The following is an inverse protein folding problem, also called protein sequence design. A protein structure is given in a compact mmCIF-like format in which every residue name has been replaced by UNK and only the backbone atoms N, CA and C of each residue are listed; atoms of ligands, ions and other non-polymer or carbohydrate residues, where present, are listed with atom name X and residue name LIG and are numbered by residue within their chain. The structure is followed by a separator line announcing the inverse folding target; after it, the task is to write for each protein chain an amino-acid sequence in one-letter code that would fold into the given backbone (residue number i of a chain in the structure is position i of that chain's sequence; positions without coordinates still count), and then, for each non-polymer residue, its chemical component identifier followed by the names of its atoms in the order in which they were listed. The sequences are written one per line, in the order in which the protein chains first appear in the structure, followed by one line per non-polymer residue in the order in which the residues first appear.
data_IF_121004489065
#
_entry.id   IF_121004489065
#
_cell.length_a   1.000
_cell.length_b   1.000
_cell.length_c   1.000
_cell.angle_alpha   90.00
_cell.angle_beta   90.00
_cell.angle_gamma   90.00
#
_symmetry.space_group_name_H-M   'P 1'
#
loop_
_entity.id
_entity.type
_entity.pdbx_description
1 polymer ?
#
# COMPACT_ATOMS: atom_id res chain seq x y z
N UNK A 1 -29.63 -17.87 -67.10
CA UNK A 1 -28.81 -18.41 -65.58
C UNK A 1 -28.79 -17.43 -64.32
N UNK A 2 -29.81 -17.50 -63.57
CA UNK A 2 -29.86 -16.48 -62.61
C UNK A 2 -28.70 -16.72 -61.63
N UNK A 3 -27.72 -16.22 -60.88
CA UNK A 3 -26.81 -16.39 -59.65
C UNK A 3 -27.97 -16.08 -59.09
N UNK A 4 -28.22 -16.64 -57.56
CA UNK A 4 -29.03 -16.80 -56.60
C UNK A 4 -27.39 -16.32 -55.86
N UNK A 5 -27.14 -14.81 -55.07
CA UNK A 5 -26.34 -14.72 -54.35
C UNK A 5 -26.79 -14.62 -52.93
N UNK A 6 -26.54 -15.74 -52.04
CA UNK A 6 -27.02 -16.33 -50.63
C UNK A 6 -26.02 -15.15 -49.84
N UNK A 7 -26.81 -14.03 -49.35
CA UNK A 7 -25.90 -13.20 -48.58
C UNK A 7 -26.42 -13.73 -47.23
N UNK A 8 -25.00 -14.56 -46.33
CA UNK A 8 -25.77 -15.38 -45.02
C UNK A 8 -25.08 -13.72 -43.75
N UNK A 9 -26.11 -13.45 -43.22
CA UNK A 9 -26.06 -12.77 -42.28
C UNK A 9 -25.75 -12.74 -41.16
N UNK A 10 -24.41 -13.01 -40.92
CA UNK A 10 -23.95 -13.31 -39.65
C UNK A 10 -23.98 -12.33 -38.22
N UNK A 11 -25.04 -12.73 -37.39
CA UNK A 11 -25.75 -11.92 -36.28
C UNK A 11 -24.92 -12.59 -35.62
N UNK A 12 -24.15 -11.66 -35.35
CA UNK A 12 -23.08 -12.07 -34.04
C UNK A 12 -24.06 -11.25 -33.17
N UNK A 13 -24.87 -12.16 -32.14
CA UNK A 13 -24.96 -12.77 -31.01
C UNK A 13 -24.17 -12.31 -29.86
N UNK A 14 -23.55 -10.59 -29.71
CA UNK A 14 -22.98 -10.18 -28.59
C UNK A 14 -24.00 -10.59 -27.15
N UNK A 15 -23.77 -12.00 -27.03
CA UNK A 15 -24.64 -12.46 -25.39
C UNK A 15 -23.76 -11.86 -24.37
N UNK A 16 -24.59 -10.65 -23.66
CA UNK A 16 -24.15 -9.60 -22.71
C UNK A 16 -24.50 -10.77 -21.77
N UNK A 17 -23.40 -11.24 -21.49
CA UNK A 17 -23.47 -12.35 -20.36
C UNK A 17 -23.86 -11.73 -19.19
N UNK A 18 -25.35 -11.57 -18.71
CA UNK A 18 -25.77 -11.01 -17.52
C UNK A 18 -24.65 -11.71 -16.48
N UNK A 19 -24.49 -11.08 -15.71
CA UNK A 19 -23.61 -11.30 -14.29
C UNK A 19 -24.86 -11.56 -13.20
N UNK A 20 -25.71 -12.60 -13.42
CA UNK A 20 -27.29 -13.55 -12.75
C UNK A 20 -26.41 -14.37 -12.40
N UNK A 21 -26.71 -14.76 -10.94
CA UNK A 21 -26.29 -15.78 -9.76
C UNK A 21 -27.42 -17.01 -10.34
N UNK A 22 -27.22 -17.83 -10.83
CA UNK A 22 -28.16 -19.11 -11.16
C UNK A 22 -27.81 -20.27 -10.35
N UNK A 23 -29.13 -20.72 -10.04
CA UNK A 23 -28.23 -22.57 -9.59
C UNK A 23 -27.51 -23.11 -9.89
N UNK A 24 -26.93 -23.10 -11.01
CA UNK A 24 -25.72 -23.37 -11.74
C UNK A 24 -24.51 -22.53 -11.29
N UNK A 25 -24.64 -21.56 -10.64
CA UNK A 25 -23.53 -20.72 -10.05
C UNK A 25 -23.73 -21.12 -8.78
N UNK A 26 -24.15 -21.51 -7.71
CA UNK A 26 -24.26 -21.97 -6.88
C UNK A 26 -23.86 -23.56 -6.72
N UNK A 27 -24.03 -24.35 -7.80
CA UNK A 27 -23.34 -25.90 -7.72
C UNK A 27 -21.99 -25.99 -8.20
N UNK A 28 -21.65 -25.29 -9.30
CA UNK A 28 -20.28 -24.71 -9.13
C UNK A 28 -19.47 -23.95 -8.15
N UNK A 29 -19.86 -23.44 -7.36
CA UNK A 29 -18.80 -22.71 -6.55
C UNK A 29 -18.85 -24.09 -5.26
N UNK A 30 -19.84 -24.24 -4.74
CA UNK A 30 -19.89 -26.06 -3.62
C UNK A 30 -18.95 -26.63 -4.59
N UNK A 31 -18.43 -27.15 -5.57
CA UNK A 31 -17.57 -28.07 -6.21
C UNK A 31 -15.91 -27.31 -5.09
N UNK A 32 -15.76 -26.35 -5.48
CA UNK A 32 -14.59 -25.57 -5.02
C UNK A 32 -14.38 -25.81 -3.21
N UNK A 33 -15.24 -26.15 -2.73
CA UNK A 33 -15.71 -25.90 -1.14
C UNK A 33 -15.26 -27.40 -0.88
N UNK A 34 -15.73 -28.16 -1.77
CA UNK A 34 -15.74 -30.28 -1.75
C UNK A 34 -17.59 -30.13 -1.48
N UNK A 35 -18.23 -29.06 -1.11
CA UNK A 35 -19.59 -29.53 -1.19
C UNK A 35 -21.01 -29.44 -1.62
N UNK A 36 -21.92 -30.58 -1.29
CA UNK A 36 -23.05 -30.86 -2.43
C UNK A 36 -23.93 -30.50 -1.48
N UNK A 37 -24.99 -29.73 -2.50
CA UNK A 37 -26.42 -29.18 -2.17
C UNK A 37 -27.47 -29.85 -2.72
N UNK A 38 -28.27 -30.14 -2.13
CA UNK A 38 -29.43 -30.83 -3.03
C UNK A 38 -30.22 -29.86 -4.38
N UNK A 39 -31.15 -29.85 -5.15
CA UNK A 39 -32.15 -28.96 -5.52
C UNK A 39 -32.36 -27.61 -4.73
N UNK A 40 -33.47 -28.81 -3.93
CA UNK A 40 -34.20 -27.80 -2.58
C UNK A 40 -33.40 -26.90 -1.66
N UNK A 41 -32.27 -27.36 -1.76
CA UNK A 41 -31.34 -26.28 -0.71
C UNK A 41 -30.77 -25.04 -1.69
N UNK A 42 -30.65 -25.35 -3.43
CA UNK A 42 -30.09 -24.74 -3.69
C UNK A 42 -31.20 -23.45 -3.99
N UNK A 43 -32.70 -24.06 -4.56
CA UNK A 43 -33.53 -22.87 -4.76
C UNK A 43 -33.80 -22.31 -3.54
N UNK A 44 -33.47 -22.55 -2.08
CA UNK A 44 -33.55 -21.91 -0.50
C UNK A 44 -32.32 -20.86 -0.81
N UNK A 45 -31.57 -21.42 -1.59
CA UNK A 45 -30.22 -20.33 -1.69
C UNK A 45 -29.87 -19.26 -2.16
N UNK A 46 -31.27 -19.03 -3.35
CA UNK A 46 -30.65 -18.85 -5.04
C UNK A 46 -31.58 -17.08 -4.55
N UNK A 47 -32.35 -17.02 -3.51
CA UNK A 47 -32.68 -15.36 -3.64
C UNK A 47 -31.41 -15.19 -2.95
N UNK A 48 -31.14 -15.52 -1.83
CA UNK A 48 -30.51 -14.38 0.13
C UNK A 48 -29.01 -14.30 -1.36
N UNK A 49 -28.47 -15.13 -2.78
CA UNK A 49 -27.10 -14.81 -3.11
C UNK A 49 -27.32 -14.17 -3.90
N UNK A 50 -28.44 -13.76 -4.62
CA UNK A 50 -28.88 -12.43 -5.15
C UNK A 50 -28.97 -11.17 -4.89
N UNK A 51 -29.65 -11.20 -3.55
CA UNK A 51 -29.80 -10.16 -3.02
C UNK A 51 -28.47 -9.90 -2.07
N UNK A 52 -27.68 -10.78 -1.94
CA UNK A 52 -25.92 -10.50 -1.82
C UNK A 52 -25.37 -9.60 -2.40
N UNK A 53 -25.44 -10.19 -3.91
CA UNK A 53 -25.00 -9.82 -4.90
C UNK A 53 -25.60 -8.30 -5.17
N UNK A 54 -26.70 -8.38 -5.07
CA UNK A 54 -27.08 -6.89 -5.39
C UNK A 54 -26.48 -5.42 -4.56
N UNK A 55 -26.38 -6.29 -3.23
CA UNK A 55 -25.57 -5.39 -1.92
C UNK A 55 -24.36 -5.25 -2.16
N UNK A 56 -23.11 -6.11 -2.62
CA UNK A 56 -21.62 -6.14 -3.01
C UNK A 56 -21.71 -5.22 -4.31
N UNK A 57 -22.53 -5.14 -5.06
CA UNK A 57 -22.64 -4.11 -6.41
C UNK A 57 -22.86 -2.65 -5.90
N UNK A 58 -23.38 -2.55 -4.67
CA UNK A 58 -23.97 -0.84 -4.51
C UNK A 58 -22.46 -1.11 -3.74
N UNK A 59 -22.04 -1.79 -2.60
CA UNK A 59 -20.62 -1.72 -1.73
C UNK A 59 -19.71 -1.57 -2.95
N UNK A 60 -19.28 -1.78 -4.03
CA UNK A 60 -18.30 -1.56 -5.18
C UNK A 60 -18.27 -0.25 -5.40
N UNK A 61 -19.61 0.48 -5.39
CA UNK A 61 -19.82 1.48 -6.05
C UNK A 61 -19.64 2.46 -5.56
N UNK A 62 -18.94 2.79 -3.81
CA UNK A 62 -19.11 3.61 -2.68
C UNK A 62 -17.57 3.80 -2.76
N UNK A 63 -17.31 5.56 -2.88
CA UNK A 63 -16.00 5.59 -2.88
C UNK A 63 -15.32 5.83 -1.47
N UNK A 64 -14.69 4.70 -1.09
CA UNK A 64 -14.61 5.42 0.24
C UNK A 64 -12.83 6.13 0.83
N UNK A 65 -13.10 6.78 1.14
CA UNK A 65 -12.03 7.75 1.36
C UNK A 65 -10.79 7.60 2.93
N UNK A 66 -9.63 7.38 2.55
CA UNK A 66 -8.92 7.02 3.76
C UNK A 66 -8.91 7.63 4.76
N UNK A 67 -9.39 8.82 4.90
CA UNK A 67 -10.12 9.43 6.07
C UNK A 67 -10.94 8.91 6.78
N UNK A 68 -12.14 7.88 5.98
CA UNK A 68 -13.21 7.78 7.10
C UNK A 68 -12.48 6.72 8.08
N UNK A 69 -13.23 7.14 9.32
CA UNK A 69 -12.47 5.87 10.37
C UNK A 69 -13.42 4.19 10.47
N UNK A 70 -12.57 3.40 11.28
CA UNK A 70 -13.58 2.68 11.42
C UNK A 70 -14.53 2.56 12.32
N UNK A 71 -15.62 1.93 12.06
CA UNK A 71 -16.93 2.01 13.08
C UNK A 71 -16.44 1.69 14.51
N UNK A 72 -15.77 0.76 14.82
CA UNK A 72 -15.16 0.15 15.83
C UNK A 72 -13.64 0.62 16.37
N UNK A 73 -13.57 1.76 15.73
CA UNK A 73 -12.29 2.66 16.77
C UNK A 73 -11.91 2.77 18.08
N UNK A 74 -10.65 2.23 18.37
CA UNK A 74 -10.90 2.75 19.85
C UNK A 74 -9.75 3.64 20.08
N UNK A 75 -10.56 4.75 20.64
CA UNK A 75 -9.52 5.78 21.21
C UNK A 75 -8.99 5.43 22.27
N UNK A 76 -7.40 5.40 22.11
CA UNK A 76 -6.59 5.06 23.10
C UNK A 76 -5.97 6.17 23.97
N UNK A 77 -5.86 7.39 23.30
CA UNK A 77 -5.62 8.75 23.79
C UNK A 77 -7.09 9.22 23.99
N UNK A 78 -7.51 9.33 25.36
CA UNK A 78 -8.89 10.79 25.54
C UNK A 78 -8.71 12.05 24.66
N UNK A 79 -10.07 12.46 24.62
CA UNK A 79 -10.05 13.60 23.87
C UNK A 79 -9.64 14.73 24.63
N UNK A 80 -9.56 14.82 25.74
CA UNK A 80 -8.51 15.81 26.78
C UNK A 80 -7.24 15.75 27.24
N UNK A 81 -6.67 14.25 26.72
CA UNK A 81 -5.06 14.37 26.78
C UNK A 81 -4.50 15.31 26.41
N UNK A 82 -3.74 15.90 27.20
CA UNK A 82 -3.02 16.89 27.40
C UNK A 82 -1.41 16.40 26.48
N UNK A 83 -1.16 16.75 25.40
CA UNK A 83 -0.24 16.33 24.90
C UNK A 83 1.41 16.87 25.47
N UNK A 84 1.98 16.27 26.11
CA UNK A 84 3.68 17.20 26.57
C UNK A 84 4.13 17.04 25.70
N UNK A 85 4.81 18.17 25.21
CA UNK A 85 5.86 18.46 24.62
C UNK A 85 7.26 17.52 24.93
N UNK A 86 7.84 16.32 23.90
CA UNK A 86 8.67 15.94 24.45
C UNK A 86 10.01 16.65 23.76
N UNK A 87 10.71 16.22 24.80
CA UNK A 87 12.39 16.75 24.33
C UNK A 87 13.29 16.43 23.75
N UNK A 88 13.85 16.30 22.84
CA UNK A 88 14.72 15.59 21.60
C UNK A 88 16.13 15.70 22.14
N UNK A 89 16.97 14.95 23.05
CA UNK A 89 18.76 15.21 23.10
C UNK A 89 19.30 14.37 22.20
N UNK A 90 19.97 14.82 21.30
CA UNK A 90 21.09 14.43 20.91
C UNK A 90 22.50 14.49 21.19
N UNK A 91 23.42 13.32 20.92
CA UNK A 91 24.48 13.33 21.59
C UNK A 91 25.44 13.86 20.22
N UNK A 92 25.99 15.63 20.18
CA UNK A 92 26.50 16.30 19.47
C UNK A 92 28.09 15.70 18.86
N UNK A 93 28.66 14.78 19.53
CA UNK A 93 29.90 14.45 19.57
C UNK A 93 29.84 12.78 18.40
N UNK A 94 29.14 12.33 17.91
CA UNK A 94 28.19 11.67 17.46
C UNK A 94 28.98 11.83 15.93
N UNK A 95 30.16 11.30 15.18
CA UNK A 95 30.63 11.11 13.49
C UNK A 95 30.35 10.41 12.90
N UNK A 96 30.36 10.64 11.82
CA UNK A 96 30.13 9.32 10.17
C UNK A 96 31.69 8.29 10.97
N UNK A 97 31.05 6.94 10.60
CA UNK A 97 32.03 5.89 10.54
C UNK A 97 33.17 6.45 9.60
N UNK A 98 34.45 5.22 10.39
CA UNK A 98 35.34 4.90 9.47
C UNK A 98 35.18 4.34 8.09
N UNK A 99 34.14 3.02 8.54
CA UNK A 99 33.91 2.19 7.60
C UNK A 99 32.30 3.00 6.83
N UNK A 100 31.96 3.24 6.30
CA UNK A 100 30.47 3.92 5.63
C UNK A 100 29.66 2.80 5.43
N UNK A 101 30.15 2.05 5.23
CA UNK A 101 28.60 0.86 5.45
C UNK A 101 28.05 0.63 6.87
N UNK A 102 28.78 0.82 7.79
CA UNK A 102 28.39 0.57 9.16
C UNK A 102 27.59 1.88 9.96
N UNK A 103 27.31 2.75 8.84
CA UNK A 103 26.36 3.48 8.84
C UNK A 103 24.61 3.03 8.91
N UNK A 104 24.93 1.69 8.00
CA UNK A 104 23.06 1.62 8.26
C UNK A 104 22.85 0.62 9.91
N UNK A 105 24.30 0.54 10.68
CA UNK A 105 23.56 0.16 11.81
C UNK A 105 23.57 1.43 12.96
N UNK A 106 24.09 2.56 12.46
CA UNK A 106 23.41 3.49 13.52
C UNK A 106 21.57 3.34 13.98
N UNK A 107 21.42 4.06 14.92
CA UNK A 107 20.02 4.29 15.67
C UNK A 107 19.87 5.40 15.02
N UNK A 108 18.21 5.74 15.09
CA UNK A 108 17.92 6.87 14.93
C UNK A 108 18.37 8.28 15.26
N UNK A 109 18.75 7.90 17.15
CA UNK A 109 19.38 9.12 17.14
C UNK A 109 20.79 9.51 17.56
N UNK A 110 21.52 8.54 17.04
CA UNK A 110 22.73 8.95 16.13
C UNK A 110 22.79 9.28 14.54
N UNK A 111 21.68 8.59 13.72
CA UNK A 111 21.47 9.35 12.34
C UNK A 111 20.99 10.58 12.67
N UNK A 112 20.19 11.39 13.68
CA UNK A 112 19.51 12.32 13.73
C UNK A 112 20.85 13.20 14.44
N UNK A 113 21.00 13.19 14.81
CA UNK A 113 22.66 13.41 15.10
C UNK A 113 23.61 14.13 13.87
N UNK A 114 24.05 13.07 13.36
CA UNK A 114 24.45 13.25 12.21
C UNK A 114 23.98 14.34 11.30
N UNK A 115 22.94 14.16 10.87
CA UNK A 115 21.88 15.32 10.30
C UNK A 115 22.25 16.81 10.66
N UNK A 116 21.80 17.24 12.30
CA UNK A 116 21.96 18.46 12.76
C UNK A 116 23.25 18.93 12.93
N UNK A 117 23.97 18.15 13.11
CA UNK A 117 25.68 18.31 13.06
C UNK A 117 25.80 18.40 11.76
N UNK A 118 25.12 18.56 11.01
CA UNK A 118 25.78 18.75 9.29
C UNK A 118 26.95 17.31 8.53
N UNK A 119 27.01 16.59 9.17
CA UNK A 119 28.55 15.59 9.22
C UNK A 119 27.85 14.67 7.91
N UNK A 120 26.27 14.37 7.83
CA UNK A 120 25.90 13.94 6.17
C UNK A 120 24.56 14.79 6.16
N UNK A 121 24.51 14.56 4.75
CA UNK A 121 23.00 15.27 4.44
C UNK A 121 21.87 14.49 4.41
N UNK A 122 20.55 14.85 4.31
CA UNK A 122 19.82 13.73 4.44
C UNK A 122 19.68 13.36 2.67
N UNK A 123 19.91 13.40 1.87
CA UNK A 123 20.35 13.57 0.29
C UNK A 123 21.52 12.15 0.25
N UNK A 124 22.55 12.36 0.86
CA UNK A 124 23.63 11.65 1.19
C UNK A 124 22.71 10.18 2.07
N UNK A 125 21.93 10.32 2.64
CA UNK A 125 21.60 9.13 3.81
C UNK A 125 21.13 8.49 2.86
N UNK A 126 19.89 9.25 2.28
CA UNK A 126 18.85 8.41 1.83
C UNK A 126 19.16 7.62 0.43
N UNK A 127 20.43 8.41 -0.18
CA UNK A 127 21.27 7.59 -1.49
C UNK A 127 22.11 6.46 -0.80
N UNK A 128 22.21 6.44 0.40
CA UNK A 128 23.31 5.18 0.63
C UNK A 128 22.26 4.39 1.11
N UNK A 129 21.05 4.54 1.34
CA UNK A 129 20.37 3.43 2.02
C UNK A 129 19.44 2.70 0.86
N UNK A 130 19.12 3.90 -0.36
CA UNK A 130 18.78 3.26 -1.84
C UNK A 130 19.79 2.54 -2.34
N UNK A 131 21.04 3.23 -2.26
CA UNK A 131 22.08 1.52 -2.89
C UNK A 131 22.20 0.56 -2.10
N UNK A 132 21.82 0.34 -0.97
CA UNK A 132 22.57 -1.03 -0.37
C UNK A 132 20.60 -1.51 -0.69
N UNK A 133 19.53 -0.63 -0.75
CA UNK A 133 18.31 -1.77 -1.59
C UNK A 133 18.66 -2.41 -2.70
N UNK A 134 19.61 -1.44 -3.52
CA UNK A 134 19.59 -2.24 -5.13
C UNK A 134 21.10 -3.45 -4.83
N UNK A 135 21.59 -3.14 -3.23
CA UNK A 135 22.80 -4.39 -3.73
C UNK A 135 22.18 -5.61 -2.95
N UNK A 136 21.46 -5.82 -1.88
CA UNK A 136 20.64 -6.65 -1.12
C UNK A 136 19.52 -6.93 -1.19
N UNK A 137 18.24 -5.90 -1.67
CA UNK A 137 17.32 -6.31 -2.37
C UNK A 137 16.55 -7.61 -2.77
N UNK A 138 17.46 -7.52 -3.72
CA UNK A 138 17.32 -9.21 -4.15
C UNK A 138 17.48 -10.85 -3.95
N UNK A 139 18.31 -10.23 -3.48
CA UNK A 139 19.07 -11.63 -2.15
C UNK A 139 18.11 -12.13 -1.33
N UNK A 140 17.77 -10.53 -0.70
CA UNK A 140 17.01 -10.59 0.42
C UNK A 140 15.31 -10.76 0.40
N UNK A 141 14.67 -10.58 -1.10
CA UNK A 141 13.35 -10.71 -0.91
C UNK A 141 12.59 -9.78 -0.30
N UNK A 142 13.05 -8.72 0.18
CA UNK A 142 12.62 -7.61 1.57
C UNK A 142 12.32 -6.22 0.84
N UNK A 143 12.15 -6.13 -0.60
CA UNK A 143 11.26 -4.70 -1.03
C UNK A 143 10.83 -5.09 -2.24
N UNK A 144 9.45 -4.96 -2.61
CA UNK A 144 8.38 -5.11 -3.54
C UNK A 144 8.69 -3.50 -4.50
N UNK A 145 8.37 -2.60 -4.01
CA UNK A 145 8.97 -1.47 -4.58
C UNK A 145 9.45 -0.24 -3.48
N UNK A 146 10.18 0.75 -4.88
CA UNK A 146 10.73 1.77 -4.33
C UNK A 146 10.27 2.59 -5.02
N UNK A 147 10.12 4.09 -3.71
CA UNK A 147 9.86 5.50 -4.35
C UNK A 147 11.19 6.43 -4.59
N UNK A 148 11.62 6.27 -4.79
CA UNK A 148 13.16 7.06 -4.76
C UNK A 148 12.90 7.87 -5.44
N UNK A 149 12.27 8.38 -6.15
CA UNK A 149 12.09 9.83 -6.90
C UNK A 149 11.56 10.90 -5.07
N UNK A 150 10.40 10.18 -4.90
CA UNK A 150 9.79 10.52 -3.75
C UNK A 150 10.43 10.78 -3.04
N UNK A 151 11.62 9.99 -2.39
CA UNK A 151 12.32 10.09 -1.18
C UNK A 151 13.38 10.76 -1.06
N UNK A 152 13.87 11.34 -2.49
CA UNK A 152 15.12 12.03 -2.40
C UNK A 152 14.74 13.91 -2.75
N UNK A 153 13.55 13.69 -3.11
CA UNK A 153 12.62 14.97 -3.20
C UNK A 153 12.28 15.53 -1.66
N UNK A 154 11.87 15.20 -0.65
CA UNK A 154 12.04 15.02 0.73
C UNK A 154 12.77 14.88 1.25
N UNK A 155 14.21 14.25 0.94
CA UNK A 155 15.27 14.16 1.62
C UNK A 155 15.56 15.80 1.05
N UNK A 156 15.92 16.35 0.30
CA UNK A 156 16.16 17.76 -0.17
C UNK A 156 15.18 18.89 0.41
N UNK A 157 14.00 18.49 0.64
CA UNK A 157 13.08 19.73 1.23
C UNK A 157 14.07 19.23 2.93
N UNK A 158 13.91 17.94 3.54
CA UNK A 158 14.67 18.22 5.08
C UNK A 158 15.90 19.01 4.70
N UNK A 159 16.84 19.05 4.19
CA UNK A 159 18.11 19.55 3.88
C UNK A 159 17.78 20.86 4.26
N UNK A 160 16.99 21.65 2.98
CA UNK A 160 16.35 22.73 3.08
C UNK A 160 15.72 23.33 4.38
N UNK A 161 15.14 22.75 5.02
CA UNK A 161 14.70 22.93 6.55
C UNK A 161 16.11 22.80 7.09
N UNK A 162 16.51 22.17 7.60
CA UNK A 162 18.00 22.01 8.32
C UNK A 162 18.88 23.41 8.44
N UNK A 163 18.74 23.55 6.62
CA UNK A 163 19.37 25.03 6.53
C UNK A 163 18.60 26.43 7.05
N UNK A 164 17.82 26.05 7.38
CA UNK A 164 16.78 27.31 7.63
C UNK A 164 16.46 27.38 9.33
N UNK A 165 17.18 25.93 9.89
CA UNK A 165 17.05 26.15 11.16
C UNK A 165 15.70 25.41 11.69
N UNK A 166 14.61 24.97 10.89
CA UNK A 166 13.49 24.80 11.22
C UNK A 166 14.01 22.81 11.27
N UNK A 167 13.78 22.47 12.35
CA UNK A 167 13.73 20.57 13.02
C UNK A 167 12.40 20.50 13.41
N UNK A 168 11.59 19.51 12.68
CA UNK A 168 10.33 19.58 12.73
C UNK A 168 10.00 17.84 13.85
N UNK A 169 11.55 17.51 14.17
CA UNK A 169 11.35 16.27 15.39
C UNK A 169 12.45 15.26 15.14
N UNK A 170 12.63 14.19 15.68
CA UNK A 170 13.56 13.24 15.50
C UNK A 170 14.03 12.58 14.66
N UNK A 171 12.28 12.28 13.67
CA UNK A 171 12.65 11.65 12.50
C UNK A 171 12.74 12.68 10.70
N UNK A 172 12.79 13.56 11.07
CA UNK A 172 13.24 15.15 10.34
C UNK A 172 14.70 13.91 9.45
N UNK A 173 14.23 14.14 8.15
CA UNK A 173 15.73 13.55 7.41
C UNK A 173 16.30 11.81 7.48
N UNK A 174 15.40 11.25 7.90
CA UNK A 174 15.52 9.89 8.21
C UNK A 174 14.91 9.44 6.79
N UNK A 175 15.25 8.45 5.88
CA UNK A 175 14.52 7.80 5.15
C UNK A 175 13.80 6.30 5.58
N UNK A 176 12.78 5.93 5.78
CA UNK A 176 12.23 5.03 5.84
C UNK A 176 11.35 3.98 4.88
N UNK A 177 11.26 2.74 5.68
CA UNK A 177 10.49 1.83 4.75
C UNK A 177 9.17 1.88 5.58
N UNK A 178 7.90 1.22 4.92
CA UNK A 178 6.78 0.82 4.86
C UNK A 178 6.43 -0.34 4.40
N UNK A 179 6.28 -0.84 5.63
CA UNK A 179 5.34 -2.18 4.97
C UNK A 179 4.20 -1.96 3.57
N UNK A 180 4.25 -3.56 2.81
CA UNK A 180 3.31 -3.35 1.40
C UNK A 180 1.81 -3.41 1.71
N UNK A 181 1.37 -3.16 3.30
CA UNK A 181 -0.09 -3.02 3.69
C UNK A 181 -0.52 -1.84 3.81
N UNK A 182 0.45 -0.43 4.06
CA UNK A 182 0.15 0.74 4.12
C UNK A 182 -0.33 1.72 2.63
N UNK A 183 -1.95 1.85 2.12
CA UNK A 183 -1.71 2.68 1.13
C UNK A 183 -1.10 3.46 0.96
N UNK A 184 -0.77 4.32 0.77
CA UNK A 184 0.25 5.81 0.42
C UNK A 184 -0.25 6.56 -1.06
N UNK A 185 -0.72 7.71 -0.98
CA UNK A 185 -1.80 8.14 -2.74
C UNK A 185 0.03 8.19 -2.83
N UNK A 186 -0.49 8.26 -4.59
CA UNK A 186 0.51 7.67 -5.57
C UNK A 186 1.52 6.88 -5.68
N UNK A 187 1.56 5.97 -4.76
CA UNK A 187 2.27 4.91 -4.79
C UNK A 187 1.47 3.74 -4.81
N UNK A 188 1.85 2.49 -5.62
CA UNK A 188 1.91 1.07 -5.92
C UNK A 188 1.78 0.71 -4.90
N UNK A 189 0.38 -0.29 -4.03
CA UNK A 189 0.22 -1.17 -2.31
C UNK A 189 -0.67 -2.19 -3.77
N UNK A 190 0.83 -3.50 -3.17
CA UNK A 190 0.30 -4.70 -3.74
C UNK A 190 -0.19 -5.93 -2.69
N UNK A 191 -0.52 -5.64 -1.46
CA UNK A 191 -0.08 -6.76 -0.53
C UNK A 191 0.24 -8.18 -0.88
N UNK A 192 1.43 -8.05 -1.15
CA UNK A 192 2.14 -8.93 -1.63
C UNK A 192 1.42 -10.13 -2.76
N UNK A 193 0.52 -9.33 -3.50
CA UNK A 193 -0.24 -9.89 -4.56
C UNK A 193 0.70 -9.49 -6.08
N UNK A 194 1.10 -10.36 -6.59
CA UNK A 194 1.62 -10.27 -7.95
C UNK A 194 0.38 -9.77 -8.80
N UNK A 195 0.53 -8.73 -9.75
CA UNK A 195 -0.52 -8.25 -11.09
C UNK A 195 -0.86 -9.40 -11.72
#
# INVERSE_FOLDING_TARGET
MKKITILFLLCSFVAAAQDTITKQSIQNAALLWDVKFTEKEVDMMLPDHKDNQADYKKLHGLVLDNSIGMSLSQKLIPDNAVQQKIQWTYNPTIKLPANKNDLAFYTINQLGALLRNKSITSIELTKFFLSRIKKFGDALQCVISTTELLALEQAKQADENFKKGVDKGPLQGIPYGLKDLFAVKGTKTTWERSP
#
